data_IF_441560369501
#
_entry.id   IF_441560369501
#
_cell.length_a   1.000
_cell.length_b   1.000
_cell.length_c   1.000
_cell.angle_alpha   90.00
_cell.angle_beta   90.00
_cell.angle_gamma   90.00
#
_symmetry.space_group_name_H-M   'P 1'
#
loop_
_entity.id
_entity.type
_entity.pdbx_description
1 polymer ?
#
# COMPACT_ATOMS: atom_id res chain seq x y z
N UNK A 1 -0.91 -5.09 -13.10
CA UNK A 1 0.65 -4.61 -13.39
C UNK A 1 0.10 -3.20 -12.74
N UNK A 2 1.58 -2.83 -11.62
CA UNK A 2 1.86 -1.81 -11.18
C UNK A 2 2.55 -0.90 -11.62
N UNK A 3 2.19 0.65 -11.46
CA UNK A 3 3.07 1.22 -11.81
C UNK A 3 3.71 2.36 -10.89
N UNK A 4 4.79 2.28 -11.69
CA UNK A 4 6.47 2.92 -10.47
C UNK A 4 6.59 4.28 -11.06
N UNK A 5 7.08 4.93 -9.96
CA UNK A 5 7.04 6.57 -10.18
C UNK A 5 8.78 6.95 -10.15
N UNK A 6 9.68 5.28 -8.96
CA UNK A 6 10.89 5.05 -9.02
C UNK A 6 11.05 4.05 -8.26
N UNK A 7 12.52 3.37 -9.19
CA UNK A 7 12.37 1.87 -8.89
C UNK A 7 13.40 1.71 -7.49
N UNK A 8 13.05 2.16 -6.38
CA UNK A 8 13.57 1.73 -4.90
C UNK A 8 12.40 1.39 -4.15
N UNK A 9 12.31 0.00 -3.97
CA UNK A 9 11.31 -0.29 -3.04
C UNK A 9 11.74 0.08 -1.45
N UNK A 10 11.05 1.04 -1.15
CA UNK A 10 11.12 1.71 0.06
C UNK A 10 9.68 1.47 1.03
N UNK A 11 10.50 0.85 2.44
CA UNK A 11 9.25 0.26 3.56
C UNK A 11 8.62 1.52 4.60
N UNK A 12 8.17 1.93 5.22
CA UNK A 12 7.69 2.87 6.31
C UNK A 12 8.55 2.88 6.98
N UNK A 13 9.47 4.13 7.57
CA UNK A 13 10.61 3.97 8.29
C UNK A 13 10.42 3.40 9.68
N UNK A 14 9.14 3.50 10.42
CA UNK A 14 8.90 2.79 11.99
C UNK A 14 7.29 1.77 12.07
N UNK A 15 6.97 1.98 13.11
CA UNK A 15 6.05 1.00 13.58
C UNK A 15 4.53 1.38 13.31
N UNK A 16 4.19 2.80 13.88
CA UNK A 16 3.45 3.04 13.86
C UNK A 16 3.18 3.93 12.69
N UNK A 17 1.74 3.40 11.64
CA UNK A 17 0.75 4.22 10.53
C UNK A 17 0.28 4.67 10.57
N UNK A 18 0.37 5.97 10.33
CA UNK A 18 -0.85 7.09 10.27
C UNK A 18 -1.09 6.91 8.68
N UNK A 19 -2.35 6.90 8.29
CA UNK A 19 -2.60 6.93 6.67
C UNK A 19 -4.72 7.82 6.91
N UNK A 20 -4.09 8.69 6.06
CA UNK A 20 -4.80 9.56 5.28
C UNK A 20 -5.51 9.71 3.82
N UNK A 21 -6.35 9.34 3.52
CA UNK A 21 -7.26 9.51 2.19
C UNK A 21 -7.94 11.30 1.91
N UNK A 22 -7.48 11.50 0.91
CA UNK A 22 -7.51 12.50 0.70
C UNK A 22 -9.00 12.52 -0.36
N UNK A 23 -9.38 13.99 -0.29
CA UNK A 23 -11.31 14.10 -0.52
C UNK A 23 -11.06 13.63 -2.95
N UNK A 24 -10.14 13.99 -3.22
CA UNK A 24 -9.89 13.39 -4.66
C UNK A 24 -10.55 11.93 -4.72
N UNK A 25 -10.05 10.65 -3.93
CA UNK A 25 -11.09 9.82 -3.44
C UNK A 25 -12.59 10.09 -3.40
N UNK A 26 -13.32 8.92 -3.66
CA UNK A 26 -14.95 8.85 -3.43
C UNK A 26 -15.44 8.56 -1.97
N UNK A 27 -16.41 8.87 -1.52
CA UNK A 27 -16.55 8.60 -0.03
C UNK A 27 -16.69 7.23 0.05
N UNK A 28 -16.88 6.07 -1.01
CA UNK A 28 -16.97 4.81 -0.80
C UNK A 28 -15.16 4.31 -1.09
N UNK A 29 -14.99 4.77 -1.63
CA UNK A 29 -13.02 4.39 -1.85
C UNK A 29 -12.76 4.69 -0.84
N UNK A 30 -12.45 5.45 0.02
CA UNK A 30 -12.07 6.32 1.56
C UNK A 30 -12.61 5.31 2.67
N UNK A 31 -14.17 4.59 2.63
CA UNK A 31 -14.19 3.67 3.39
C UNK A 31 -13.55 2.03 2.85
N UNK A 32 -12.97 2.27 1.71
CA UNK A 32 -12.62 0.94 1.55
C UNK A 32 -11.30 0.86 2.11
N UNK A 33 -10.47 1.83 1.53
CA UNK A 33 -9.34 1.86 2.15
C UNK A 33 -8.92 1.77 4.00
N UNK A 34 -10.01 2.50 4.68
CA UNK A 34 -9.90 2.91 6.02
C UNK A 34 -10.69 1.55 6.59
N UNK A 35 -11.50 0.54 5.85
CA UNK A 35 -11.73 -0.90 6.34
C UNK A 35 -10.58 -1.89 6.09
N UNK A 36 -9.83 -1.88 4.94
CA UNK A 36 -8.73 -2.57 4.41
C UNK A 36 -7.62 -2.48 5.49
N UNK A 37 -7.12 -1.56 5.32
CA UNK A 37 -5.83 -1.62 6.33
C UNK A 37 -5.74 -1.31 7.72
N UNK A 38 -7.38 -1.62 8.51
CA UNK A 38 -7.42 -2.20 9.56
C UNK A 38 -7.74 -3.12 9.66
N UNK A 39 -8.35 -4.24 8.47
CA UNK A 39 -8.78 -5.50 8.20
C UNK A 39 -7.54 -5.96 8.16
N UNK A 40 -6.42 -5.52 7.55
CA UNK A 40 -5.22 -6.24 6.78
C UNK A 40 -3.90 -6.23 7.62
N UNK A 41 -3.94 -5.33 7.80
CA UNK A 41 -2.68 -4.42 8.53
C UNK A 41 -2.80 -4.65 10.21
N UNK A 42 -4.19 -4.28 10.13
CA UNK A 42 -4.08 -3.65 11.80
C UNK A 42 -3.84 -5.86 12.51
N UNK A 43 -4.22 -6.33 12.46
CA UNK A 43 -3.83 -7.79 13.24
C UNK A 43 -1.98 -8.17 12.39
N UNK A 44 -1.31 -7.33 12.33
CA UNK A 44 0.30 -7.46 11.60
C UNK A 44 1.30 -6.10 13.21
N UNK A 45 2.48 -6.33 13.29
CA UNK A 45 3.11 -5.54 14.24
C UNK A 45 2.79 -3.69 13.73
N UNK A 46 2.51 -3.57 12.74
CA UNK A 46 2.02 -2.22 12.58
C UNK A 46 1.01 -1.65 13.24
N UNK A 47 1.03 -0.35 13.99
CA UNK A 47 0.12 0.36 15.04
C UNK A 47 -0.73 1.32 13.70
N UNK A 48 -1.38 0.71 13.65
CA UNK A 48 -2.61 1.20 12.34
C UNK A 48 -3.22 2.29 12.61
N UNK A 49 -3.32 3.64 12.23
CA UNK A 49 -4.47 4.76 12.36
C UNK A 49 -4.53 5.35 11.45
N UNK A 50 -5.82 5.41 11.34
CA UNK A 50 -6.29 6.50 9.69
C UNK A 50 -6.95 7.15 10.49
N UNK A 51 -6.15 8.68 9.79
CA UNK A 51 -6.43 10.05 9.81
C UNK A 51 -7.79 10.50 9.36
N UNK A 52 -8.38 11.38 9.79
CA UNK A 52 -9.06 12.20 9.23
C UNK A 52 -8.84 13.58 8.18
N UNK A 53 -7.10 13.71 8.77
CA UNK A 53 -6.37 14.58 7.82
C UNK A 53 -5.23 14.78 7.88
N UNK A 54 -4.86 14.96 6.56
CA UNK A 54 -3.38 14.68 6.40
C UNK A 54 -2.11 15.80 6.95
N UNK A 55 -0.85 15.30 6.93
CA UNK A 55 0.39 15.97 7.07
C UNK A 55 1.17 15.56 6.10
N UNK A 56 1.64 16.64 5.45
CA UNK A 56 2.06 16.22 4.21
C UNK A 56 3.71 16.82 4.40
N UNK A 57 4.07 17.80 5.55
CA UNK A 57 5.91 17.81 5.88
C UNK A 57 5.82 18.32 7.33
N UNK A 58 7.02 17.68 7.38
CA UNK A 58 7.38 18.27 8.97
C UNK A 58 7.46 17.14 10.24
N UNK A 59 8.08 17.16 11.30
CA UNK A 59 8.01 16.18 11.91
C UNK A 59 6.72 15.16 12.62
N UNK A 60 5.71 15.16 11.68
CA UNK A 60 4.63 14.44 12.59
C UNK A 60 3.98 14.30 10.94
N UNK A 61 4.32 13.96 10.02
CA UNK A 61 3.79 13.97 8.37
C UNK A 61 3.22 12.67 8.59
N UNK A 62 1.94 12.16 7.78
CA UNK A 62 1.21 11.20 7.51
C UNK A 62 2.02 10.35 6.89
N UNK A 63 2.50 9.37 7.34
CA UNK A 63 2.97 7.87 6.58
C UNK A 63 2.31 7.88 5.35
N UNK A 64 1.37 7.40 5.48
CA UNK A 64 0.71 7.15 3.89
C UNK A 64 -0.64 8.27 3.42
N UNK A 65 -0.25 8.88 1.98
CA UNK A 65 -1.41 9.89 2.07
C UNK A 65 -1.72 8.91 0.76
N UNK A 66 -3.24 8.79 0.53
CA UNK A 66 -3.92 8.02 -0.25
C UNK A 66 -4.63 9.09 -1.48
N UNK A 67 -4.73 9.49 -2.66
CA UNK A 67 -5.35 10.02 -3.73
C UNK A 67 -5.61 9.12 -4.78
N UNK A 68 -6.87 9.97 -5.99
CA UNK A 68 -7.14 9.39 -7.16
C UNK A 68 -6.14 10.48 -8.13
N UNK A 69 -5.81 9.65 -9.06
CA UNK A 69 -5.60 10.41 -10.85
C UNK A 69 -6.16 8.92 -11.58
N UNK A 70 -6.31 9.63 -12.71
CA UNK A 70 -6.45 9.03 -14.22
C UNK A 70 -4.70 8.45 -14.45
N UNK A 71 -4.98 6.79 -14.07
CA UNK A 71 -3.55 6.63 -14.50
C UNK A 71 -3.78 5.65 -16.06
N UNK A 72 -2.90 4.55 -16.50
CA UNK A 72 -2.95 4.13 -17.48
C UNK A 72 -3.68 2.98 -17.06
N UNK A 73 -4.88 2.35 -18.07
CA UNK A 73 -6.27 1.77 -17.42
C UNK A 73 -5.76 0.05 -17.19
N UNK A 74 -4.32 -0.32 -17.26
CA UNK A 74 -4.21 -1.86 -16.36
C UNK A 74 -3.50 -1.84 -15.30
N UNK A 75 -3.17 -0.26 -15.34
CA UNK A 75 -2.42 -0.19 -13.81
C UNK A 75 -3.63 0.03 -12.19
N UNK A 76 -3.15 -0.44 -11.13
CA UNK A 76 -4.08 -0.65 -10.14
C UNK A 76 -3.80 1.03 -9.46
N UNK A 77 -2.51 0.99 -9.30
CA UNK A 77 -2.11 2.13 -8.64
C UNK A 77 -0.52 2.73 -8.76
N UNK A 78 -0.29 3.65 -7.91
CA UNK A 78 1.12 3.47 -7.51
C UNK A 78 1.53 4.15 -6.50
N UNK A 79 2.33 3.04 -5.85
CA UNK A 79 2.58 3.50 -4.57
C UNK A 79 4.52 4.15 -5.00
N UNK A 80 4.91 5.26 -3.64
CA UNK A 80 6.38 5.98 -4.37
C UNK A 80 6.76 6.60 -2.74
N UNK A 81 8.03 6.79 -2.63
CA UNK A 81 8.32 7.42 -1.28
C UNK A 81 8.59 8.84 -1.73
N UNK A 82 7.59 9.58 -1.26
CA UNK A 82 7.85 10.98 -0.72
C UNK A 82 8.87 11.99 -0.34
N UNK A 83 8.72 10.97 0.94
CA UNK A 83 10.27 11.64 2.02
C UNK A 83 10.83 10.66 2.44
N UNK A 84 12.11 10.32 2.05
CA UNK A 84 13.08 9.33 2.63
C UNK A 84 13.99 9.71 3.54
N UNK A 85 13.97 8.50 4.36
CA UNK A 85 14.72 8.64 5.81
C UNK A 85 16.31 8.01 5.21
N UNK A 86 16.20 6.59 4.74
CA UNK A 86 17.38 5.82 3.94
C UNK A 86 17.13 5.56 2.90
N UNK A 87 17.92 4.79 1.69
CA UNK A 87 17.54 4.18 0.49
C UNK A 87 16.83 3.04 1.12
N UNK A 88 16.21 3.10 2.18
CA UNK A 88 15.39 1.72 2.18
C UNK A 88 14.15 1.83 2.61
N UNK A 89 14.17 3.58 3.68
CA UNK A 89 12.91 3.49 4.35
C UNK A 89 12.52 5.14 3.87
N UNK A 90 11.39 5.33 4.34
CA UNK A 90 10.34 6.03 3.90
C UNK A 90 9.59 6.59 4.96
N UNK A 91 9.36 8.19 5.40
CA UNK A 91 8.58 8.86 6.39
C UNK A 91 6.99 8.83 5.51
N UNK A 92 7.13 9.87 4.46
CA UNK A 92 5.85 9.43 3.86
C UNK A 92 5.86 8.84 2.83
N UNK A 93 4.62 8.13 2.11
CA UNK A 93 4.20 7.31 0.94
C UNK A 93 3.49 8.22 0.40
N UNK A 94 3.47 8.12 -0.88
CA UNK A 94 1.93 8.65 -1.39
C UNK A 94 1.34 7.39 -2.07
N UNK A 95 0.29 7.10 -2.24
CA UNK A 95 -0.18 5.99 -3.29
C UNK A 95 -1.53 6.79 -4.25
N UNK A 96 -1.05 6.74 -5.69
CA UNK A 96 -2.20 6.78 -6.33
C UNK A 96 -3.18 5.71 -6.52
N UNK A 97 -4.38 5.91 -6.53
CA UNK A 97 -5.26 4.67 -6.91
C UNK A 97 -5.87 5.41 -8.80
N UNK A 98 -6.33 4.26 -9.54
CA UNK A 98 -6.62 4.50 -10.22
C UNK A 98 -8.00 4.66 -10.70
N UNK A 99 -8.43 6.19 -11.24
CA UNK A 99 -9.57 6.72 -11.19
C UNK A 99 -10.36 6.07 -12.57
N UNK A 100 -9.61 5.21 -13.68
CA UNK A 100 -10.13 4.65 -14.90
C UNK A 100 -10.54 3.24 -13.99
N UNK A 101 -11.42 3.07 -14.24
CA UNK A 101 -12.11 1.83 -14.43
C UNK A 101 -12.73 0.85 -15.16
N UNK A 102 -12.15 1.21 -16.16
CA UNK A 102 -12.64 0.17 -17.61
C UNK A 102 -11.91 -1.11 -17.70
N UNK A 103 -11.02 -1.33 -17.32
CA UNK A 103 -10.80 -2.71 -16.91
C UNK A 103 -9.92 -2.98 -15.40
N UNK A 104 -9.35 -2.54 -14.76
CA UNK A 104 -9.34 -3.06 -13.54
C UNK A 104 -10.36 -3.38 -12.61
N UNK A 105 -12.11 -2.29 -12.93
CA UNK A 105 -12.81 -2.15 -12.12
C UNK A 105 -12.76 -1.20 -11.14
N UNK A 106 -13.98 -1.23 -9.82
CA UNK A 106 -13.43 0.04 -9.21
C UNK A 106 -12.91 -0.78 -7.82
N UNK A 107 -12.09 0.63 -6.65
CA UNK A 107 -11.50 0.11 -5.84
C UNK A 107 -12.05 -0.63 -4.85
N UNK A 108 -11.16 -2.01 -4.50
CA UNK A 108 -11.71 -3.01 -3.75
C UNK A 108 -10.73 -3.32 -2.78
N UNK A 109 -10.58 -3.91 -2.05
CA UNK A 109 -9.80 -4.65 -0.69
C UNK A 109 -8.48 -5.04 -1.40
N UNK A 110 -8.66 -6.05 -2.06
CA UNK A 110 -7.72 -6.68 -3.00
C UNK A 110 -6.33 -5.14 -3.43
N UNK A 111 -7.16 -4.26 -4.36
CA UNK A 111 -6.10 -2.73 -4.54
C UNK A 111 -5.96 -2.32 -3.95
N UNK A 112 -6.47 -2.22 -2.41
CA UNK A 112 -5.48 -1.14 -1.38
C UNK A 112 -4.82 -1.92 -0.80
N UNK A 113 -4.77 -3.34 -0.56
CA UNK A 113 -4.30 -4.62 -0.09
C UNK A 113 -2.56 -4.28 -1.06
N UNK A 114 -3.05 -4.29 -2.08
CA UNK A 114 -1.61 -4.12 -2.79
C UNK A 114 -0.53 -3.06 -2.92
N UNK A 115 -1.55 -1.99 -2.83
CA UNK A 115 -0.54 -0.51 -2.84
C UNK A 115 -0.13 -0.30 -1.25
N UNK A 116 -0.72 -0.31 -0.71
CA UNK A 116 -0.28 -0.57 0.77
C UNK A 116 0.69 -1.67 0.95
N UNK A 117 0.87 -2.72 0.63
CA UNK A 117 1.86 -3.73 0.69
C UNK A 117 3.01 -3.07 0.28
N UNK A 118 3.12 -2.42 -1.04
CA UNK A 118 4.57 -1.77 -1.12
C UNK A 118 5.09 -0.74 -0.19
N UNK A 119 4.13 0.51 0.31
CA UNK A 119 4.39 1.07 0.96
C UNK A 119 5.01 0.89 2.51
N UNK A 120 4.59 -0.43 2.85
CA UNK A 120 5.03 -1.03 4.02
C UNK A 120 6.16 -2.03 3.92
N UNK A 121 6.93 -2.04 2.60
CA UNK A 121 8.17 -3.07 1.90
C UNK A 121 7.79 -4.45 0.92
N UNK A 122 6.51 -4.87 0.90
CA UNK A 122 6.35 -5.85 0.59
C UNK A 122 6.67 -5.76 -0.88
N UNK A 123 7.22 -6.89 -1.42
CA UNK A 123 7.40 -6.95 -3.04
C UNK A 123 6.72 -8.28 -3.65
N UNK A 124 7.08 -8.19 -4.99
CA UNK A 124 5.80 -9.41 -5.59
C UNK A 124 6.87 -10.49 -6.02
N UNK A 125 6.29 -12.03 -6.15
CA UNK A 125 7.29 -13.35 -6.74
C UNK A 125 8.17 -13.35 -5.77
N UNK A 126 9.03 -12.94 -6.88
CA UNK A 126 10.64 -13.10 -7.21
C UNK A 126 11.41 -12.51 -6.42
N UNK A 127 10.93 -11.13 -6.28
CA UNK A 127 11.53 -10.07 -5.32
C UNK A 127 10.78 -10.07 -3.85
N UNK A 128 10.45 -11.22 -3.54
CA UNK A 128 9.68 -11.67 -2.29
C UNK A 128 10.45 -12.23 -1.21
N UNK A 129 10.66 -12.31 -0.06
CA UNK A 129 11.66 -12.83 1.07
C UNK A 129 10.60 -13.88 2.16
N UNK A 130 11.48 -14.98 1.79
CA UNK A 130 11.54 -15.68 0.79
C UNK A 130 10.96 -15.66 -0.36
N UNK A 131 11.93 -15.61 -1.64
CA UNK A 131 11.33 -15.64 -2.84
C UNK A 131 10.09 -16.49 -2.85
N UNK A 132 9.13 -16.07 -3.83
CA UNK A 132 7.70 -17.20 -4.24
C UNK A 132 7.56 -16.72 -5.85
N UNK A 133 6.94 -17.67 -6.27
CA UNK A 133 5.77 -18.05 -7.62
C UNK A 133 4.99 -16.57 -7.67
N UNK A 134 4.91 -15.64 -9.01
CA UNK A 134 4.30 -14.42 -9.23
C UNK A 134 3.10 -15.16 -8.49
N UNK A 135 2.19 -16.13 -8.63
CA UNK A 135 0.99 -16.19 -8.31
C UNK A 135 0.88 -17.30 -6.83
N UNK A 136 1.66 -17.48 -5.97
CA UNK A 136 1.73 -18.50 -4.86
C UNK A 136 0.91 -17.43 -3.88
N UNK A 137 0.08 -18.11 -3.43
CA UNK A 137 -1.17 -18.12 -2.25
C UNK A 137 -0.60 -17.52 -0.81
N UNK A 138 0.97 -17.81 -0.54
CA UNK A 138 1.33 -16.94 0.51
C UNK A 138 1.75 -15.61 0.42
N UNK A 139 1.45 -14.93 -0.93
CA UNK A 139 1.66 -13.61 -1.25
C UNK A 139 0.62 -13.01 -1.21
N UNK A 140 -0.78 -13.59 -0.84
CA UNK A 140 -1.64 -12.76 -0.86
C UNK A 140 -2.49 -11.58 -2.07
N UNK A 141 -2.50 -10.31 -1.31
CA UNK A 141 -2.44 -9.12 -2.04
C UNK A 141 -1.81 -8.79 -3.05
N UNK A 142 -0.25 -9.91 -3.03
CA UNK A 142 0.49 -9.26 -4.03
C UNK A 142 1.35 -10.52 -4.59
N UNK A 143 0.15 -11.73 -4.92
CA UNK A 143 0.29 -11.95 -6.08
C UNK A 143 -0.52 -11.62 -6.86
N UNK A 144 -0.34 -12.02 -8.42
CA UNK A 144 -1.13 -11.16 -9.90
C UNK A 144 -2.73 -11.81 -9.29
N UNK A 145 -2.84 -13.12 -8.51
CA UNK A 145 -4.24 -13.42 -8.69
C UNK A 145 -5.14 -12.60 -7.26
N UNK A 146 -6.39 -11.73 -7.92
CA UNK A 146 -6.91 -11.06 -7.02
C UNK A 146 -7.32 -12.00 -5.65
N UNK A 147 -6.45 -11.18 -4.65
CA UNK A 147 -6.84 -11.81 -3.53
C UNK A 147 -6.75 -11.22 -2.66
N UNK A 148 -8.38 -11.25 -1.40
CA UNK A 148 -8.38 -10.28 -0.50
C UNK A 148 -8.50 -10.53 0.51
N UNK A 149 -7.20 -10.57 0.53
CA UNK A 149 -6.07 -10.57 2.06
C UNK A 149 -4.82 -10.69 2.29
N UNK A 150 -4.06 -10.37 2.94
CA UNK A 150 -2.43 -10.54 3.18
C UNK A 150 -1.98 -12.10 3.45
N UNK A 151 -1.18 -12.23 2.91
CA UNK A 151 -0.69 -13.51 2.37
C UNK A 151 0.44 -13.69 4.27
N UNK A 152 0.50 -14.95 3.93
CA UNK A 152 0.85 -15.42 5.39
C UNK A 152 2.65 -14.41 5.37
N UNK A 153 3.16 -15.03 4.04
CA UNK A 153 4.29 -14.53 3.83
C UNK A 153 4.59 -13.10 3.94
N UNK A 154 3.87 -12.28 3.78
CA UNK A 154 3.43 -10.69 3.97
C UNK A 154 3.05 -10.41 5.20
N UNK A 155 2.71 -11.24 6.35
CA UNK A 155 2.53 -10.90 7.76
C UNK A 155 3.89 -11.16 8.43
N UNK A 156 4.67 -12.01 7.81
CA UNK A 156 5.90 -12.63 8.73
C UNK A 156 6.69 -11.82 8.54
N UNK A 157 6.96 -10.93 6.79
CA UNK A 157 7.82 -9.95 6.60
C UNK A 157 7.39 -8.62 7.18
N UNK A 158 6.18 -8.08 7.59
CA UNK A 158 5.99 -7.13 8.30
C UNK A 158 6.06 -7.09 9.50
N UNK A 159 5.82 -8.30 10.68
CA UNK A 159 6.26 -8.51 12.15
C UNK A 159 7.39 -8.81 12.43
N UNK A 160 8.44 -9.62 11.15
CA UNK A 160 9.78 -9.00 11.65
C UNK A 160 10.35 -8.21 11.09
N UNK A 161 9.68 -7.08 10.73
CA UNK A 161 10.55 -5.68 9.95
C UNK A 161 10.23 -4.90 11.01
N UNK A 162 9.07 -4.67 11.95
CA UNK A 162 8.39 -3.63 13.06
C UNK A 162 8.13 -3.80 14.43
#
# INVERSE_FOLDING_TARGET
MDGELNDTFCQTDNRALTIYSEKSLDSAERRTISRTVKDFYGPTDLAVQVSSSGVYKGDSETDIIYKSKRLYKTVVGVTWCDDAVTSRKCDQHHILINSDHSEMGKLNKWHVCHETGHAVGLTHGTEANPRKLLRDPALGCMSYDPTYRLGANNRDNINSTY
#
